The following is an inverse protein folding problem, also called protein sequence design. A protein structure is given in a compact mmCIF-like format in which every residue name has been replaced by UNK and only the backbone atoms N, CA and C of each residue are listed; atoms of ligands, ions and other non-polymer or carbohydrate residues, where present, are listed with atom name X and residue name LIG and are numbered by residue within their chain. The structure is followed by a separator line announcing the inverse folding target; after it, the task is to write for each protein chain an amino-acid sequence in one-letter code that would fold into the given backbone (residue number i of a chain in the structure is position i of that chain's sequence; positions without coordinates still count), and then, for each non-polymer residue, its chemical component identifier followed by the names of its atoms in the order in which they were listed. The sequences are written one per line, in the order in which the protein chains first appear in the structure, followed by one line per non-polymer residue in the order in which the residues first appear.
data_IF_600606503515
#
_entry.id   IF_600606503515
#
_cell.length_a   1.000
_cell.length_b   1.000
_cell.length_c   1.000
_cell.angle_alpha   90.00
_cell.angle_beta   90.00
_cell.angle_gamma   90.00
#
_symmetry.space_group_name_H-M   'P 1'
#
loop_
_entity.id
_entity.type
_entity.pdbx_description
1 polymer ?
#
# COMPACT_ATOMS: atom_id res chain seq x y z
N UNK A 1 -24.97 -18.69 -14.91
CA UNK A 1 -24.14 -18.94 -13.69
C UNK A 1 -24.41 -18.15 -12.77
N UNK A 2 -24.56 -18.61 -11.37
CA UNK A 2 -24.86 -17.86 -10.17
C UNK A 2 -23.27 -17.71 -9.45
N UNK A 3 -22.80 -16.06 -9.05
CA UNK A 3 -21.71 -16.22 -9.08
C UNK A 3 -21.16 -15.80 -7.77
N UNK A 4 -20.46 -15.71 -7.36
CA UNK A 4 -19.83 -16.28 -5.81
C UNK A 4 -19.21 -14.70 -5.36
N UNK A 5 -19.10 -14.72 -4.05
CA UNK A 5 -19.15 -13.78 -3.66
C UNK A 5 -17.89 -13.90 -2.69
N UNK A 6 -16.56 -12.93 -2.99
CA UNK A 6 -15.61 -13.00 -1.86
C UNK A 6 -15.38 -11.44 -0.95
N UNK A 7 -15.20 -11.85 0.16
CA UNK A 7 -15.09 -10.49 1.12
C UNK A 7 -13.67 -10.46 2.02
N UNK A 8 -12.87 -9.24 1.91
CA UNK A 8 -12.02 -9.26 2.42
C UNK A 8 -11.34 -8.24 3.00
N UNK A 9 -11.15 -8.12 4.60
CA UNK A 9 -11.17 -6.49 5.16
C UNK A 9 -10.16 -6.65 5.89
N UNK A 10 -9.08 -5.74 5.99
CA UNK A 10 -7.84 -5.16 6.18
C UNK A 10 -7.98 -3.96 6.61
N UNK A 11 -7.24 -3.52 7.48
CA UNK A 11 -6.90 -2.25 7.71
C UNK A 11 -5.99 -1.31 7.13
N UNK A 12 -6.75 0.00 6.90
CA UNK A 12 -5.88 0.64 5.90
C UNK A 12 -6.66 0.68 4.32
N UNK A 13 -6.17 1.77 3.97
CA UNK A 13 -6.82 1.81 2.36
C UNK A 13 -6.17 1.85 1.58
N UNK A 14 -4.56 1.98 1.68
CA UNK A 14 -3.31 2.02 1.22
C UNK A 14 -3.09 -0.05 0.94
N UNK A 15 -3.30 -0.74 2.46
CA UNK A 15 -3.35 -1.71 2.10
C UNK A 15 -4.23 -2.79 1.54
N UNK A 16 -5.32 -2.38 1.79
CA UNK A 16 -6.85 -2.06 0.89
C UNK A 16 -6.51 -2.23 -0.62
N UNK A 17 -6.11 -1.30 -1.01
CA UNK A 17 -5.39 -1.21 -2.38
C UNK A 17 -4.45 -2.37 -2.93
N UNK A 18 -3.16 -2.26 -1.80
CA UNK A 18 -2.57 -3.08 -2.20
C UNK A 18 -3.10 -5.21 -2.06
N UNK A 19 -3.97 -4.98 -1.20
CA UNK A 19 -4.68 -6.78 -1.50
C UNK A 19 -5.24 -6.62 -2.80
N UNK A 20 -6.18 -5.65 -2.83
CA UNK A 20 -6.74 -5.46 -4.04
C UNK A 20 -6.06 -6.14 -5.63
N UNK A 21 -4.89 -5.28 -5.56
CA UNK A 21 -4.53 -5.55 -6.96
C UNK A 21 -3.57 -7.32 -6.73
N UNK A 22 -3.15 -7.77 -5.41
CA UNK A 22 -2.31 -8.82 -5.52
C UNK A 22 -3.64 -10.23 -5.50
N UNK A 23 -5.02 -9.67 -5.78
CA UNK A 23 -6.08 -10.28 -5.54
C UNK A 23 -6.74 -10.61 -7.10
N UNK A 24 -6.31 -9.74 -7.69
CA UNK A 24 -7.18 -9.23 -8.85
C UNK A 24 -5.91 -9.91 -10.21
N UNK A 25 -4.75 -9.81 -9.85
CA UNK A 25 -3.55 -10.57 -10.50
C UNK A 25 -3.56 -11.97 -9.94
N UNK A 26 -4.01 -12.92 -9.00
CA UNK A 26 -3.92 -14.00 -8.85
C UNK A 26 -5.07 -14.89 -9.49
N UNK A 27 -6.08 -14.78 -9.54
CA UNK A 27 -6.97 -15.32 -10.22
C UNK A 27 -8.55 -14.36 -11.40
N UNK A 28 -8.73 -14.89 -11.98
CA UNK A 28 -9.72 -14.52 -12.88
C UNK A 28 -11.12 -13.55 -11.57
N UNK A 29 -11.15 -12.67 -11.14
CA UNK A 29 -12.31 -12.25 -10.53
C UNK A 29 -12.31 -10.54 -10.75
N UNK A 30 -13.60 -10.32 -10.59
CA UNK A 30 -14.09 -8.80 -10.91
C UNK A 30 -14.04 -7.71 -9.59
N UNK A 31 -13.05 -7.05 -9.06
CA UNK A 31 -13.24 -6.01 -8.11
C UNK A 31 -14.68 -4.98 -7.99
N UNK A 32 -15.37 -5.58 -7.10
CA UNK A 32 -16.78 -4.48 -7.13
C UNK A 32 -16.90 -3.30 -6.12
N UNK A 33 -15.76 -3.20 -5.73
CA UNK A 33 -15.79 -1.99 -4.77
C UNK A 33 -14.75 -2.14 -3.55
N UNK A 34 -14.03 -0.86 -3.22
CA UNK A 34 -13.29 -0.81 -1.81
C UNK A 34 -14.38 -0.31 -0.57
N UNK A 35 -14.70 -0.61 0.42
CA UNK A 35 -15.98 -0.02 1.28
C UNK A 35 -15.16 0.46 2.56
N UNK A 36 -15.36 1.59 3.31
CA UNK A 36 -15.02 2.32 4.50
C UNK A 36 -15.71 1.37 5.33
N UNK A 37 -15.12 0.81 6.70
CA UNK A 37 -16.60 0.49 7.72
C UNK A 37 -16.82 1.40 8.65
N UNK A 38 -17.36 1.48 9.56
CA UNK A 38 -17.71 2.58 10.59
C UNK A 38 -16.56 1.89 11.53
N UNK A 39 -15.44 2.89 11.55
CA UNK A 39 -14.28 2.84 12.62
C UNK A 39 -13.03 2.22 12.78
N UNK A 40 -12.23 2.25 12.96
CA UNK A 40 -11.26 1.02 13.44
C UNK A 40 -10.30 1.87 11.99
N UNK A 41 -10.22 1.95 10.72
CA UNK A 41 -9.78 2.68 9.48
C UNK A 41 -9.82 1.35 8.85
N UNK A 42 -10.73 -0.12 8.92
CA UNK A 42 -10.96 -0.75 8.44
C UNK A 42 -11.52 -0.78 7.01
N UNK A 43 -11.06 -1.73 5.84
CA UNK A 43 -11.63 -1.39 4.76
C UNK A 43 -12.10 -2.86 3.80
N UNK A 44 -13.27 -2.66 3.91
CA UNK A 44 -13.87 -4.61 2.62
C UNK A 44 -13.77 -4.25 1.40
N UNK A 45 -12.95 -5.00 1.03
CA UNK A 45 -13.04 -5.34 -0.53
C UNK A 45 -13.77 -6.41 -1.01
N UNK A 46 -14.45 -6.22 -1.87
CA UNK A 46 -15.74 -7.29 -2.63
C UNK A 46 -15.36 -7.36 -3.98
N UNK A 47 -15.40 -8.66 -4.08
CA UNK A 47 -15.15 -8.61 -5.47
C UNK A 47 -16.12 -10.38 -5.93
N UNK A 48 -16.22 -10.59 -7.06
CA UNK A 48 -16.63 -11.55 -7.73
C UNK A 48 -16.31 -12.58 -8.63
N UNK A 49 -16.81 -13.77 -8.66
CA UNK A 49 -16.12 -14.31 -10.09
C UNK A 49 -16.69 -15.85 -9.74
N UNK A 50 -16.13 -16.76 -10.12
CA UNK A 50 -16.32 -18.32 -10.17
C UNK A 50 -15.82 -18.93 -7.98
N UNK A 51 -16.38 -20.09 -7.93
CA UNK A 51 -15.91 -20.19 -6.64
C UNK A 51 -14.32 -20.32 -6.42
N UNK A 52 -13.48 -20.99 -7.15
CA UNK A 52 -12.19 -21.14 -7.40
C UNK A 52 -11.72 -20.27 -7.65
N UNK A 53 -12.09 -19.27 -8.19
CA UNK A 53 -11.01 -18.30 -9.00
C UNK A 53 -11.42 -17.34 -7.56
N UNK A 54 -12.62 -17.20 -6.67
CA UNK A 54 -12.81 -16.25 -5.56
C UNK A 54 -12.22 -16.87 -4.31
N UNK A 55 -11.73 -18.08 -4.20
CA UNK A 55 -11.11 -19.01 -3.42
C UNK A 55 -9.47 -18.57 -3.58
N UNK A 56 -8.97 -18.81 -4.63
CA UNK A 56 -7.69 -18.21 -4.76
C UNK A 56 -7.22 -17.00 -4.74
N UNK A 57 -8.01 -16.76 -5.06
CA UNK A 57 -7.93 -14.24 -5.23
C UNK A 57 -7.79 -14.29 -3.66
N UNK A 58 -8.66 -14.79 -2.50
CA UNK A 58 -9.10 -14.41 -1.27
C UNK A 58 -7.81 -15.04 -0.77
N UNK A 59 -7.55 -16.12 -0.60
CA UNK A 59 -6.49 -17.20 0.07
C UNK A 59 -5.05 -16.10 -0.34
N UNK A 60 -4.62 -15.56 -1.27
CA UNK A 60 -3.35 -14.85 -2.01
C UNK A 60 -3.94 -13.03 -0.92
N UNK A 61 -4.65 -13.05 -1.28
CA UNK A 61 -5.20 -11.25 -0.57
C UNK A 61 -4.92 -11.49 0.91
N UNK A 62 -5.48 -12.72 1.65
CA UNK A 62 -5.52 -12.96 3.05
C UNK A 62 -3.96 -13.07 3.60
N UNK A 63 -3.16 -13.51 2.76
CA UNK A 63 -1.51 -13.96 3.25
C UNK A 63 -1.30 -12.94 2.78
N UNK A 64 -0.96 -11.77 1.63
CA UNK A 64 -0.67 -10.36 1.58
C UNK A 64 -0.64 -9.57 2.39
N UNK A 65 -1.99 -9.39 2.88
CA UNK A 65 -2.75 -8.71 4.41
C UNK A 65 -1.85 -9.19 6.01
N UNK A 66 -1.75 -10.53 5.94
CA UNK A 66 -1.19 -11.17 7.53
C UNK A 66 0.33 -10.68 7.18
N UNK A 67 1.16 -10.99 6.20
CA UNK A 67 2.43 -10.44 6.02
C UNK A 67 2.69 -8.90 6.23
N UNK A 68 1.52 -8.11 6.20
CA UNK A 68 1.46 -6.50 6.07
C UNK A 68 1.06 -6.38 7.72
N UNK A 69 0.54 -7.33 8.45
CA UNK A 69 -0.37 -7.10 9.88
C UNK A 69 -1.20 -6.80 9.89
N UNK A 70 -1.80 -6.44 8.99
CA UNK A 70 -3.28 -5.94 8.84
C UNK A 70 -4.60 -6.67 8.36
N UNK A 71 -4.15 -7.99 8.23
CA UNK A 71 -5.57 -8.81 8.20
C UNK A 71 -6.41 -8.74 9.62
N UNK A 72 -7.87 -8.27 8.77
CA UNK A 72 -9.30 -8.07 9.89
C UNK A 72 -10.30 -9.41 9.94
N UNK A 73 -10.21 -9.68 8.15
CA UNK A 73 -11.27 -11.26 8.28
C UNK A 73 -11.32 -11.86 6.91
N UNK A 74 -11.79 -12.68 6.21
CA UNK A 74 -11.45 -13.26 5.32
C UNK A 74 -12.76 -14.48 4.88
N UNK A 75 -13.81 -13.99 3.53
CA UNK A 75 -15.03 -14.63 3.91
C UNK A 75 -15.30 -15.22 2.21
N UNK A 76 -15.88 -16.23 2.42
CA UNK A 76 -15.97 -17.11 0.91
C UNK A 76 -17.11 -17.04 0.00
N UNK A 77 -18.53 -17.02 -0.16
CA UNK A 77 -19.75 -17.27 -0.06
C UNK A 77 -19.79 -17.74 -1.67
N UNK A 78 -19.86 -19.38 -1.61
CA UNK A 78 -19.77 -19.43 -3.00
C UNK A 78 -21.02 -19.89 -3.71
N UNK A 79 -22.13 -20.05 -3.21
CA UNK A 79 -23.52 -19.45 -3.29
C UNK A 79 -24.18 -18.70 -2.90
N UNK A 80 -23.89 -16.95 -2.93
CA UNK A 80 -24.89 -16.22 -2.29
C UNK A 80 -26.28 -16.21 -2.97
N UNK A 81 -27.27 -15.95 -1.54
CA UNK A 81 -28.57 -15.21 -1.61
C UNK A 81 -28.68 -14.43 -3.10
N UNK A 82 -30.08 -14.50 -4.05
CA UNK A 82 -29.75 -13.54 -4.72
C UNK A 82 -30.11 -11.98 -4.18
N UNK A 83 -31.35 -11.88 -3.42
CA UNK A 83 -30.95 -10.79 -2.90
C UNK A 83 -29.83 -9.97 -2.41
N UNK A 84 -29.39 -10.66 -1.29
CA UNK A 84 -28.09 -10.60 -1.29
C UNK A 84 -27.06 -9.73 -2.67
N UNK A 85 -27.26 -10.51 -3.48
CA UNK A 85 -25.93 -10.27 -4.86
C UNK A 85 -26.49 -8.94 -5.52
N UNK A 86 -27.73 -8.63 -5.25
CA UNK A 86 -28.75 -7.25 -5.79
C UNK A 86 -28.00 -6.24 -5.03
N UNK A 87 -28.15 -6.55 -3.45
CA UNK A 87 -27.66 -5.36 -2.88
C UNK A 87 -26.44 -5.11 -2.76
N UNK A 88 -25.47 -6.03 -2.60
CA UNK A 88 -23.95 -6.06 -3.33
C UNK A 88 -23.59 -5.51 -4.24
N UNK A 89 -23.84 -6.20 -5.47
CA UNK A 89 -23.47 -5.48 -6.76
C UNK A 89 -23.61 -4.28 -7.50
N UNK A 90 -24.52 -3.32 -6.44
CA UNK A 90 -25.55 -2.30 -6.95
C UNK A 90 -23.78 -1.30 -7.15
N UNK A 91 -23.51 -0.94 -7.80
CA UNK A 91 -22.77 0.24 -8.66
C UNK A 91 -22.84 1.61 -8.15
N UNK A 92 -21.88 2.28 -7.01
CA UNK A 92 -22.32 3.22 -7.16
C UNK A 92 -21.02 4.14 -7.75
N UNK A 93 -20.84 4.25 -8.89
CA UNK A 93 -20.29 4.82 -9.64
C UNK A 93 -21.16 4.73 -11.19
N UNK A 94 -21.88 5.81 -11.16
CA UNK A 94 -21.82 6.21 -12.96
C UNK A 94 -20.33 6.60 -13.48
N UNK A 95 -20.03 5.49 -14.68
CA UNK A 95 -18.98 5.72 -14.87
C UNK A 95 -19.45 7.69 -16.08
N UNK A 96 -18.71 8.21 -15.04
CA UNK A 96 -18.64 9.74 -15.97
C UNK A 96 -18.05 9.15 -17.71
N UNK A 97 -19.31 9.28 -18.59
CA UNK A 97 -19.44 9.07 -19.89
C UNK A 97 -18.36 10.73 -20.35
N UNK A 98 -17.15 10.64 -20.00
CA UNK A 98 -16.30 11.43 -20.89
C UNK A 98 -16.75 11.30 -22.01
N UNK A 99 -17.28 11.97 -22.90
CA UNK A 99 -17.83 12.51 -24.14
C UNK A 99 -15.66 12.82 -24.58
N UNK A 100 -15.49 12.17 -25.61
CA UNK A 100 -14.36 12.42 -26.26
C UNK A 100 -14.23 13.58 -26.76
N UNK A 101 -14.03 14.47 -25.95
CA UNK A 101 -13.52 15.86 -27.02
C UNK A 101 -12.57 15.69 -27.73
N UNK A 102 -12.73 15.49 -29.41
CA UNK A 102 -12.04 15.40 -30.25
C UNK A 102 -11.11 16.67 -30.12
N UNK A 103 -9.91 16.95 -29.91
CA UNK A 103 -9.03 17.70 -30.44
C UNK A 103 -8.79 17.68 -31.51
N UNK A 104 -9.31 18.49 -32.74
CA UNK A 104 -9.11 18.50 -34.03
C UNK A 104 -8.32 19.57 -34.07
N UNK A 105 -6.48 19.18 -34.47
CA UNK A 105 -5.39 19.47 -34.72
C UNK A 105 -5.85 20.64 -36.18
N UNK A 106 -5.60 21.88 -36.30
CA UNK A 106 -5.40 22.44 -37.61
C UNK A 106 -4.05 22.44 -38.09
N UNK A 107 -4.63 21.71 -39.28
CA UNK A 107 -3.09 21.40 -40.13
C UNK A 107 -2.90 22.63 -40.81
N UNK A 108 -1.54 23.31 -40.13
CA UNK A 108 -0.74 23.96 -40.94
C UNK A 108 0.65 23.53 -42.08
N UNK A 109 0.16 23.81 -43.02
CA UNK A 109 1.11 23.42 -44.02
C UNK A 109 2.64 24.70 -44.34
N UNK A 110 3.13 23.80 -44.89
CA UNK A 110 4.79 24.29 -45.64
C UNK A 110 5.42 25.49 -45.31
N UNK A 111 6.61 25.37 -45.42
CA UNK A 111 7.76 25.80 -46.32
C UNK A 111 8.49 24.71 -46.02
N UNK A 112 9.32 24.20 -47.54
CA UNK A 112 10.52 23.53 -47.85
C UNK A 112 11.40 24.39 -48.25
N UNK A 113 12.59 23.94 -47.90
CA UNK A 113 13.44 24.81 -48.43
C UNK A 113 15.06 23.26 -47.98
N UNK A 114 15.47 22.97 -49.27
CA UNK A 114 16.15 21.79 -49.95
C UNK A 114 18.00 22.28 -50.10
N UNK A 115 18.21 21.43 -49.26
CA UNK A 115 20.29 21.73 -49.63
C UNK A 115 20.45 20.08 -49.79
N UNK A 116 20.76 19.61 -50.65
CA UNK A 116 21.51 18.19 -50.72
C UNK A 116 23.01 17.76 -49.92
N UNK A 117 23.13 17.09 -49.51
CA UNK A 117 24.68 16.28 -50.00
C UNK A 117 24.93 15.08 -48.85
N UNK A 118 25.33 14.19 -49.74
CA UNK A 118 26.21 12.96 -49.48
C UNK A 118 26.19 12.09 -48.34
N UNK A 119 25.60 10.77 -48.91
CA UNK A 119 25.73 9.40 -48.21
C UNK A 119 27.46 9.13 -48.61
N UNK A 120 28.03 8.16 -48.18
CA UNK A 120 27.66 6.95 -47.77
C UNK A 120 28.57 6.35 -46.30
N UNK A 121 28.33 5.24 -46.37
CA UNK A 121 27.29 3.78 -46.03
C UNK A 121 27.52 2.95 -45.11
N UNK A 122 26.25 1.84 -45.37
CA UNK A 122 26.44 0.34 -44.69
C UNK A 122 27.63 -0.02 -43.99
N UNK A 123 27.23 -0.98 -43.31
CA UNK A 123 27.61 -2.53 -42.92
C UNK A 123 26.82 -2.89 -41.69
N UNK A 124 26.24 -4.16 -42.03
CA UNK A 124 25.26 -4.96 -41.39
C UNK A 124 25.69 -5.03 -40.02
N UNK A 125 24.79 -5.85 -39.28
CA UNK A 125 24.54 -7.24 -38.33
C UNK A 125 25.48 -7.56 -37.71
N UNK A 126 24.72 -8.08 -36.44
CA UNK A 126 25.38 -8.95 -35.78
C UNK A 126 24.41 -9.33 -34.61
N UNK A 127 23.75 -10.47 -34.30
CA UNK A 127 22.92 -11.05 -33.50
C UNK A 127 23.97 -11.98 -32.50
N UNK A 128 23.97 -11.93 -30.87
CA UNK A 128 24.10 -12.97 -30.29
C UNK A 128 23.85 -12.53 -29.17
N UNK A 129 22.90 -12.76 -28.58
CA UNK A 129 22.86 -14.85 -27.68
C UNK A 129 23.17 -14.40 -25.76
N UNK A 130 22.08 -14.77 -25.09
CA UNK A 130 21.83 -15.10 -23.49
C UNK A 130 22.59 -16.11 -23.09
N UNK A 131 23.12 -15.69 -22.06
CA UNK A 131 23.59 -16.62 -21.46
C UNK A 131 22.81 -17.12 -20.11
N UNK A 132 22.61 -18.31 -19.99
CA UNK A 132 22.31 -19.16 -18.73
C UNK A 132 22.61 -21.13 -19.12
N UNK A 133 22.63 -22.05 -18.06
CA UNK A 133 23.31 -21.81 -16.87
C UNK A 133 24.27 -23.15 -16.39
N UNK A 134 25.34 -23.44 -16.42
CA UNK A 134 25.77 -24.60 -15.64
C UNK A 134 26.09 -25.10 -14.06
N UNK A 135 25.58 -26.09 -13.94
CA UNK A 135 25.61 -26.88 -12.73
C UNK A 135 27.31 -26.98 -12.18
N UNK A 136 27.47 -27.11 -11.02
CA UNK A 136 27.94 -28.73 -9.97
C UNK A 136 27.67 -28.27 -8.52
N UNK A 137 26.93 -29.06 -7.89
CA UNK A 137 27.16 -28.45 -6.77
C UNK A 137 28.24 -29.03 -5.73
N UNK A 138 28.13 -29.04 -4.19
CA UNK A 138 28.30 -29.81 -2.89
C UNK A 138 27.84 -29.19 -2.13
N UNK A 139 27.25 -29.92 -1.11
CA UNK A 139 26.48 -30.21 0.21
C UNK A 139 28.36 -29.62 1.37
N UNK A 140 27.90 -28.67 2.48
CA UNK A 140 28.16 -29.36 3.76
C UNK A 140 28.08 -27.75 4.25
N UNK A 141 26.66 -27.86 5.52
CA UNK A 141 27.10 -27.19 6.49
C UNK A 141 26.49 -28.64 7.65
N UNK A 142 26.67 -28.56 9.37
CA UNK A 142 27.74 -27.44 9.93
C UNK A 142 27.98 -27.99 11.28
N UNK A 143 28.54 -27.03 11.99
CA UNK A 143 29.11 -27.55 13.27
C UNK A 143 30.15 -25.94 13.93
N UNK A 144 28.97 -25.22 14.96
CA UNK A 144 29.20 -25.37 16.21
C UNK A 144 30.71 -24.83 17.00
N UNK A 145 31.24 -23.72 17.57
CA UNK A 145 31.15 -23.78 18.88
C UNK A 145 31.88 -22.53 19.38
N UNK A 146 31.39 -21.99 20.58
CA UNK A 146 32.49 -21.35 21.78
C UNK A 146 32.80 -20.21 21.65
N UNK A 147 32.39 -19.28 22.33
CA UNK A 147 32.89 -17.81 23.02
C UNK A 147 33.53 -17.37 23.79
N UNK A 148 34.63 -16.55 24.22
CA UNK A 148 35.07 -15.91 25.41
C UNK A 148 35.07 -14.51 25.78
N UNK A 149 34.62 -14.02 26.81
CA UNK A 149 35.03 -12.60 27.54
C UNK A 149 35.13 -11.47 27.11
N UNK A 150 34.36 -10.62 27.45
CA UNK A 150 33.88 -9.96 28.66
C UNK A 150 35.80 -8.88 28.22
N UNK A 151 35.95 -7.73 28.13
CA UNK A 151 36.95 -6.73 28.56
C UNK A 151 36.31 -5.04 28.80
N UNK A 152 35.41 -5.35 30.06
CA UNK A 152 35.20 -3.85 30.22
C UNK A 152 36.57 -2.55 30.14
N UNK A 153 36.00 -1.49 29.57
CA UNK A 153 36.69 -0.62 30.27
C UNK A 153 35.92 1.07 30.31
N UNK A 154 35.44 0.85 31.48
CA UNK A 154 35.09 2.15 32.11
C UNK A 154 35.76 3.21 31.62
N UNK A 155 35.80 4.10 31.27
CA UNK A 155 36.28 5.92 31.15
C UNK A 155 35.01 6.76 31.76
N UNK A 156 35.50 6.88 32.91
CA UNK A 156 34.79 7.85 33.42
C UNK A 156 35.40 9.78 32.97
N UNK A 157 34.48 10.39 32.52
CA UNK A 157 34.30 11.70 32.55
C UNK A 157 33.34 12.48 33.11
N UNK A 158 33.99 12.65 34.56
CA UNK A 158 33.39 13.64 35.05
C UNK A 158 33.32 15.08 34.87
N UNK A 159 31.86 15.78 34.34
CA UNK A 159 31.96 17.20 34.31
C UNK A 159 30.41 17.80 34.78
N UNK A 160 30.72 18.12 36.47
CA UNK A 160 30.08 19.05 36.67
C UNK A 160 29.54 20.06 35.96
N UNK A 161 28.34 20.81 35.70
CA UNK A 161 27.72 21.40 35.50
C UNK A 161 26.59 21.84 35.63
N UNK A 162 26.44 23.18 36.72
CA UNK A 162 25.04 23.55 36.94
C UNK A 162 23.90 23.01 36.26
N UNK A 163 22.84 22.37 37.41
CA UNK A 163 21.59 21.91 36.88
C UNK A 163 20.47 23.58 37.07
N UNK A 164 20.18 23.95 36.51
CA UNK A 164 18.84 24.60 36.05
C UNK A 164 17.74 23.48 35.98
N UNK A 165 16.69 23.56 36.67
CA UNK A 165 15.37 22.56 36.73
C UNK A 165 15.23 22.54 34.88
N UNK A 166 14.74 21.73 34.36
CA UNK A 166 14.42 21.63 33.16
C UNK A 166 13.18 22.50 33.10
N UNK A 167 13.00 23.30 32.38
CA UNK A 167 11.66 23.65 31.78
C UNK A 167 10.31 22.54 31.52
N UNK A 168 9.54 22.94 32.08
CA UNK A 168 8.74 21.64 32.19
C UNK A 168 8.34 21.07 30.49
N UNK A 169 8.36 19.88 30.66
CA UNK A 169 8.15 19.52 28.78
C UNK A 169 6.77 19.55 28.62
N UNK A 170 6.47 20.57 27.79
CA UNK A 170 4.84 20.96 27.01
C UNK A 170 4.57 19.60 26.05
N UNK A 171 3.56 19.00 26.45
CA UNK A 171 3.66 17.98 25.51
C UNK A 171 2.18 18.57 24.38
N UNK A 172 1.48 19.07 25.01
CA UNK A 172 0.61 19.59 24.26
C UNK A 172 0.87 21.12 23.47
N UNK A 173 0.68 20.96 21.78
CA UNK A 173 1.75 22.71 21.32
C UNK A 173 -0.19 23.60 20.73
N UNK A 174 -1.14 22.85 21.47
CA UNK A 174 -2.43 23.66 21.62
C UNK A 174 -2.61 24.27 22.75
N UNK A 175 -3.22 23.54 23.80
CA UNK A 175 -2.84 24.72 24.72
C UNK A 175 -1.61 24.61 26.09
N UNK A 176 -0.58 24.26 25.83
CA UNK A 176 0.73 25.35 26.20
C UNK A 176 0.81 24.24 27.76
N UNK A 177 -0.12 23.48 28.17
CA UNK A 177 0.17 23.17 29.52
C UNK A 177 0.38 21.84 29.96
N UNK A 178 1.64 21.83 30.58
CA UNK A 178 2.19 20.73 31.12
C UNK A 178 1.70 19.44 32.07
N UNK A 179 0.58 20.00 32.37
CA UNK A 179 -0.68 18.72 32.64
C UNK A 179 -1.42 18.21 31.79
N UNK A 180 -1.75 18.96 30.33
CA UNK A 180 -2.21 18.33 29.46
C UNK A 180 -1.61 16.97 28.82
N UNK A 181 -2.46 15.59 28.45
CA UNK A 181 -1.35 14.39 28.39
C UNK A 181 -1.82 14.00 26.63
N UNK A 182 -2.15 15.15 25.75
CA UNK A 182 -1.98 15.04 24.33
C UNK A 182 -0.96 15.38 23.94
N UNK A 183 -0.53 14.51 23.28
CA UNK A 183 1.21 14.67 22.49
C UNK A 183 0.83 15.68 21.01
N UNK A 184 1.64 15.81 20.58
CA UNK A 184 1.92 16.18 18.79
C UNK A 184 1.32 14.94 17.99
N UNK A 185 0.27 14.75 17.01
CA UNK A 185 -0.09 14.03 16.38
C UNK A 185 -1.37 13.40 16.67
N UNK A 186 -1.36 13.58 17.88
CA UNK A 186 -3.11 13.07 18.24
C UNK A 186 -4.31 13.75 18.14
N UNK A 187 -5.08 13.31 17.82
CA UNK A 187 -6.59 14.26 18.10
C UNK A 187 -6.92 15.45 18.93
N UNK A 188 -7.69 16.23 18.59
CA UNK A 188 -7.69 17.56 19.66
C UNK A 188 -8.53 17.70 20.08
N UNK A 189 -9.46 16.31 20.50
CA UNK A 189 -10.41 15.84 21.70
C UNK A 189 -9.61 15.63 22.93
N UNK A 190 -8.60 14.90 22.96
CA UNK A 190 -7.61 14.68 23.66
C UNK A 190 -7.14 15.71 24.51
N UNK A 191 -6.82 16.79 23.95
CA UNK A 191 -6.85 18.18 24.56
C UNK A 191 -7.45 18.84 25.97
N UNK A 192 -7.33 18.59 27.15
CA UNK A 192 -8.21 19.36 28.36
C UNK A 192 -8.59 20.86 28.19
N UNK A 193 -7.57 21.78 27.33
CA UNK A 193 -8.42 22.91 27.09
C UNK A 193 -9.37 23.16 25.66
N UNK A 194 -9.65 22.15 24.94
CA UNK A 194 -10.62 22.14 23.42
C UNK A 194 -11.69 23.19 23.66
N UNK A 195 -12.56 22.97 24.90
CA UNK A 195 -13.75 23.95 25.07
C UNK A 195 -13.31 25.40 25.27
N UNK A 196 -12.02 25.65 25.81
CA UNK A 196 -11.57 27.14 26.52
C UNK A 196 -11.21 28.10 26.06
N UNK A 197 -10.89 27.62 24.28
CA UNK A 197 -10.16 28.69 23.73
C UNK A 197 -11.31 29.03 22.55
N UNK A 198 -11.83 30.28 22.47
CA UNK A 198 -12.46 31.21 21.69
C UNK A 198 -13.43 31.66 22.53
N UNK A 199 -13.61 31.65 24.05
CA UNK A 199 -14.11 32.87 24.98
C UNK A 199 -13.83 33.97 25.16
N UNK A 200 -13.39 35.09 23.88
CA UNK A 200 -13.17 36.24 24.06
C UNK A 200 -13.86 37.50 23.54
#
# INVERSE_FOLDING_TARGET
MKTSLGLLEVSGLALAIGAADVMAKAAAVTLIGIEKTNGSGWMLIRLTGDVASVQAAISTGAAFAQRHQGLVSSAVLARPADPLMAYWQAPHIKPAATEATTLSEPAQQVVAEMVMTESPTIDECDEAEAPRPADTATDDEPEIALGVAIMDLDVAIQSAESEAPPAPRVSCNLCLDPVCRRHKGEPRFRCIHLGKRGKV
#
